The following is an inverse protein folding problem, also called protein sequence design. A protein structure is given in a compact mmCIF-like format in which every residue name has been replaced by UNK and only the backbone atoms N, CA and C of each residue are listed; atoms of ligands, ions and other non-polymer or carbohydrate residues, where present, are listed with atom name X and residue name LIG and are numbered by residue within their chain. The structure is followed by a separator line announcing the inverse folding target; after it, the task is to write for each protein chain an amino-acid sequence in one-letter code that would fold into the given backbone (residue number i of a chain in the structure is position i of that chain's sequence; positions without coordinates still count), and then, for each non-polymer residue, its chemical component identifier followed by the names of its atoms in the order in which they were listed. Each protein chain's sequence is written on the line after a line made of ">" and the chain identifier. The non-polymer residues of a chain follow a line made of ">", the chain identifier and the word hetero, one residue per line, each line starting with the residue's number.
data_IF_331745137081
#
_entry.id   IF_331745137081
#
_cell.length_a   1.000
_cell.length_b   1.000
_cell.length_c   1.000
_cell.angle_alpha   90.00
_cell.angle_beta   90.00
_cell.angle_gamma   90.00
#
_symmetry.space_group_name_H-M   'P 1'
#
loop_
_entity.id
_entity.type
_entity.pdbx_description
1 polymer ?
#
# COMPACT_ATOMS: atom_id res chain seq x y z
N UNK A 1 -5.23 4.58 -19.22
CA UNK A 1 -4.86 3.85 -18.49
C UNK A 1 -4.92 5.04 -16.79
N UNK A 2 -5.62 5.01 -15.64
CA UNK A 2 -5.69 6.38 -15.02
C UNK A 2 -4.85 5.85 -13.66
N UNK A 3 -3.94 6.43 -13.00
CA UNK A 3 -3.44 6.00 -12.12
C UNK A 3 -3.93 6.88 -10.57
N UNK A 4 -4.64 5.61 -9.60
CA UNK A 4 -5.08 6.47 -8.56
C UNK A 4 -3.70 6.62 -7.03
N UNK A 5 -3.40 8.05 -7.03
CA UNK A 5 -2.16 8.20 -5.83
C UNK A 5 -2.87 9.38 -5.37
N UNK A 6 -2.21 10.44 -6.34
CA UNK A 6 -2.25 12.19 -5.81
C UNK A 6 -4.17 12.31 -5.88
N UNK A 7 -4.55 12.81 -4.40
CA UNK A 7 -5.62 13.43 -4.11
C UNK A 7 -6.46 12.06 -3.56
N UNK A 8 -6.36 11.15 -3.56
CA UNK A 8 -7.08 9.85 -2.86
C UNK A 8 -7.13 9.82 -1.63
N UNK A 9 -8.10 9.69 -0.73
CA UNK A 9 -8.08 9.87 0.52
C UNK A 9 -7.39 8.53 1.25
N UNK A 10 -6.06 8.52 2.12
CA UNK A 10 -5.41 7.74 2.72
C UNK A 10 -6.09 7.29 4.03
N UNK A 11 -5.82 6.20 4.34
CA UNK A 11 -5.82 5.74 6.12
C UNK A 11 -4.73 4.84 6.35
N UNK A 12 -4.54 4.87 7.51
CA UNK A 12 -3.27 4.11 8.20
C UNK A 12 -3.74 4.11 9.87
N UNK A 13 -3.07 2.98 10.37
CA UNK A 13 -3.33 2.20 12.01
C UNK A 13 -2.86 3.00 12.51
N UNK A 14 -1.67 3.77 12.36
CA UNK A 14 -0.92 4.69 13.05
C UNK A 14 0.24 5.48 12.16
N UNK A 15 0.72 6.43 12.40
CA UNK A 15 1.87 7.19 11.59
C UNK A 15 2.82 7.30 12.66
N UNK A 16 4.67 7.52 12.10
CA UNK A 16 5.69 7.87 12.56
C UNK A 16 5.30 9.49 12.60
N UNK A 17 5.77 10.38 13.26
CA UNK A 17 6.21 12.07 13.36
C UNK A 17 6.88 12.28 12.09
N UNK A 18 6.18 13.04 11.32
CA UNK A 18 6.87 13.00 9.86
C UNK A 18 6.65 12.37 8.82
N UNK A 19 6.07 10.77 8.93
CA UNK A 19 5.98 10.27 7.70
C UNK A 19 4.36 9.38 7.92
N UNK A 20 3.48 10.99 7.41
CA UNK A 20 2.58 11.23 7.18
C UNK A 20 1.48 9.84 6.79
N UNK A 21 0.24 9.77 6.47
CA UNK A 21 0.00 8.64 5.87
C UNK A 21 -0.49 8.98 4.30
N UNK A 22 -0.47 10.06 3.90
CA UNK A 22 -0.62 10.91 2.53
C UNK A 22 0.77 10.26 1.99
N UNK A 23 1.70 10.44 2.64
CA UNK A 23 3.04 10.36 1.63
C UNK A 23 3.12 9.30 0.84
N UNK A 24 2.64 8.00 1.38
CA UNK A 24 2.81 6.64 0.38
C UNK A 24 1.53 7.32 -0.90
N UNK A 25 1.16 8.00 -0.90
CA UNK A 25 0.24 8.24 -2.33
C UNK A 25 0.55 9.99 -2.83
N UNK A 26 1.79 10.79 -2.02
CA UNK A 26 1.87 11.78 -2.88
C UNK A 26 2.71 12.06 -4.12
N UNK A 27 3.20 10.12 -4.47
CA UNK A 27 3.67 10.61 -6.13
C UNK A 27 5.20 11.28 -6.20
N UNK A 28 5.43 11.51 -5.15
CA UNK A 28 7.14 11.08 -4.61
C UNK A 28 8.05 10.07 -3.79
N UNK A 29 8.93 9.51 -4.65
CA UNK A 29 9.71 8.34 -4.44
C UNK A 29 10.84 8.37 -3.21
N UNK A 30 10.49 9.53 -2.66
CA UNK A 30 11.92 10.11 -1.40
C UNK A 30 10.77 9.74 -0.26
N UNK A 31 9.41 10.13 -0.15
CA UNK A 31 8.51 10.35 0.96
C UNK A 31 7.51 9.14 1.37
N UNK A 32 7.54 8.78 2.12
CA UNK A 32 6.37 7.39 2.74
C UNK A 32 5.80 7.46 3.97
N UNK A 33 4.94 6.95 3.54
CA UNK A 33 3.82 6.47 5.38
C UNK A 33 5.50 5.24 5.79
N UNK A 34 5.12 5.79 7.61
CA UNK A 34 5.56 4.77 8.34
C UNK A 34 4.47 4.66 9.72
N UNK A 35 4.12 3.64 10.17
CA UNK A 35 4.18 3.24 10.88
C UNK A 35 4.35 3.85 12.51
N UNK A 36 3.75 4.23 13.81
CA UNK A 36 4.30 4.36 14.94
C UNK A 36 5.00 3.22 15.50
N UNK A 37 6.08 3.53 16.21
CA UNK A 37 7.26 2.21 16.97
C UNK A 37 6.10 1.07 17.90
N UNK A 38 5.05 1.34 17.93
CA UNK A 38 4.36 0.41 18.90
C UNK A 38 3.16 0.04 18.65
N UNK A 39 3.29 0.25 17.05
CA UNK A 39 1.83 -0.77 16.40
C UNK A 39 2.69 -1.89 15.96
N UNK A 40 1.56 -2.68 16.41
CA UNK A 40 1.62 -4.02 16.37
C UNK A 40 0.70 -4.79 15.40
N UNK A 41 0.08 -3.88 14.41
CA UNK A 41 -1.04 -4.58 13.22
C UNK A 41 -0.67 -3.52 12.28
N UNK A 42 0.07 -3.15 11.93
CA UNK A 42 0.22 -1.93 10.86
C UNK A 42 -0.37 -1.86 9.49
N UNK A 43 -1.42 -1.18 8.90
CA UNK A 43 -1.93 -1.43 7.93
C UNK A 43 -1.93 0.32 7.27
N UNK A 44 -1.84 0.45 6.05
CA UNK A 44 -2.05 1.59 5.05
C UNK A 44 -2.96 1.04 3.98
N UNK A 45 -4.38 2.04 4.12
CA UNK A 45 -5.11 1.70 3.04
C UNK A 45 -4.92 3.24 1.73
N UNK A 46 -5.45 2.97 0.50
CA UNK A 46 -5.75 3.81 -0.43
C UNK A 46 -7.12 3.34 -1.02
N UNK A 47 -8.11 4.72 -0.72
CA UNK A 47 -9.62 4.72 -1.00
C UNK A 47 -9.70 5.25 -2.95
N UNK A 48 -9.54 4.22 -3.32
CA UNK A 48 -9.79 4.97 -4.56
C UNK A 48 -10.97 5.88 -5.06
N UNK A 49 -12.06 6.26 -4.38
CA UNK A 49 -12.95 6.88 -4.03
C UNK A 49 -14.22 6.23 -5.50
N UNK A 50 -14.04 5.31 -5.83
CA UNK A 50 -14.81 4.64 -7.32
C UNK A 50 -14.34 3.63 -6.94
N UNK A 51 -15.65 2.43 -7.46
CA UNK A 51 -14.92 0.92 -8.03
C UNK A 51 -14.36 1.01 -9.56
N UNK A 52 -13.48 0.46 -9.46
CA UNK A 52 -12.45 0.45 -10.76
C UNK A 52 -12.22 -1.09 -11.30
N UNK A 53 -12.06 -1.52 -12.25
CA UNK A 53 -11.54 -2.61 -12.47
C UNK A 53 -10.00 -2.70 -12.36
N UNK A 54 -8.96 -3.02 -11.73
CA UNK A 54 -7.78 -2.98 -11.09
C UNK A 54 -7.21 -3.71 -12.73
N UNK A 55 -5.72 -2.75 -13.09
CA UNK A 55 -5.27 -3.29 -14.02
C UNK A 55 -3.69 -4.01 -13.40
N UNK A 56 -3.17 -2.58 -12.55
CA UNK A 56 -1.70 -3.03 -12.00
C UNK A 56 -2.00 -2.64 -10.10
N UNK A 57 -0.91 -3.00 -9.38
CA UNK A 57 -1.07 -2.10 -7.98
C UNK A 57 0.52 -2.23 -8.15
N UNK A 58 1.68 -1.01 -7.89
CA UNK A 58 2.80 -0.85 -7.90
C UNK A 58 2.81 -0.48 -6.37
N UNK A 59 4.00 -1.18 -5.74
CA UNK A 59 4.36 -0.70 -4.51
C UNK A 59 5.54 -0.45 -4.46
N UNK A 60 6.33 0.69 -3.98
CA UNK A 60 7.58 0.58 -3.94
C UNK A 60 8.01 1.31 -2.15
N UNK A 61 8.97 0.58 -1.99
CA UNK A 61 9.52 0.48 -0.33
C UNK A 61 10.66 1.81 -0.57
N UNK A 62 10.70 2.59 0.83
CA UNK A 62 11.98 3.74 1.04
C UNK A 62 13.39 2.97 0.71
N UNK A 63 13.63 1.75 0.95
CA UNK A 63 14.78 0.76 0.52
C UNK A 63 14.74 -0.50 0.47
N UNK A 64 15.47 -1.57 -0.14
CA UNK A 64 15.71 -3.18 -0.59
C UNK A 64 15.56 -3.39 0.79
N UNK A 65 15.15 -4.32 1.38
CA UNK A 65 14.65 -4.92 2.37
C UNK A 65 13.83 -6.31 1.98
N UNK A 66 13.75 -7.15 3.02
CA UNK A 66 12.76 -7.94 3.45
C UNK A 66 11.39 -7.56 3.85
N UNK A 67 10.21 -7.02 3.44
CA UNK A 67 9.22 -7.00 3.94
C UNK A 67 7.86 -8.12 4.22
N UNK A 68 7.90 -8.16 4.62
CA UNK A 68 6.42 -8.97 5.00
C UNK A 68 5.07 -8.35 4.89
N UNK A 69 4.04 -8.80 4.04
CA UNK A 69 2.82 -7.75 3.60
C UNK A 69 1.64 -8.60 3.48
N UNK A 70 0.60 -8.51 3.09
CA UNK A 70 -0.33 -8.55 2.34
C UNK A 70 -0.87 -7.84 1.48
N UNK A 71 -1.36 -7.68 0.34
CA UNK A 71 -2.16 -6.78 -0.46
C UNK A 71 -3.77 -7.38 -0.44
N UNK A 72 -4.60 -6.82 -0.10
CA UNK A 72 -5.76 -6.69 0.08
C UNK A 72 -6.59 -5.82 -0.36
N UNK A 73 -7.69 -6.40 -1.74
CA UNK A 73 -8.32 -4.86 -1.93
C UNK A 73 -9.78 -5.38 -1.82
N UNK A 74 -10.69 -4.36 -1.78
CA UNK A 74 -12.29 -4.01 -1.45
C UNK A 74 -12.99 -3.44 -2.28
N UNK A 75 -13.99 -3.53 -3.04
CA UNK A 75 -14.96 -2.31 -3.08
C UNK A 75 -15.91 -1.92 -2.03
N UNK A 76 -16.10 -2.23 -0.83
CA UNK A 76 -17.14 -2.37 0.09
C UNK A 76 -16.43 -1.79 1.67
N UNK A 77 -15.16 -1.62 1.53
CA UNK A 77 -14.10 -1.44 2.85
C UNK A 77 -14.69 -2.78 3.83
N UNK A 78 -15.49 -3.77 3.50
CA UNK A 78 -15.96 -4.50 5.22
C UNK A 78 -15.55 -6.00 4.38
N UNK A 79 -15.67 -6.82 3.09
CA UNK A 79 -15.01 -7.44 2.61
C UNK A 79 -13.83 -7.63 1.61
N UNK A 80 -12.68 -8.49 1.98
CA UNK A 80 -11.58 -7.54 1.68
C UNK A 80 -11.08 -9.09 0.90
N UNK A 81 -10.15 -8.68 -0.09
CA UNK A 81 -9.69 -9.88 -1.16
C UNK A 81 -8.11 -10.16 -0.99
N UNK A 82 -7.67 -11.07 -0.62
CA UNK A 82 -6.22 -10.66 -0.44
C UNK A 82 -5.72 -11.47 -2.10
N UNK A 83 -5.28 -10.44 -2.66
CA UNK A 83 -4.19 -10.54 -4.06
C UNK A 83 -2.91 -10.98 -4.31
N UNK A 84 -2.37 -10.57 -2.92
CA UNK A 84 -0.81 -11.05 -2.75
C UNK A 84 -0.22 -10.94 -1.51
N UNK A 85 0.00 -12.00 -0.77
CA UNK A 85 0.82 -12.77 0.41
C UNK A 85 2.56 -13.01 0.50
N UNK A 86 2.90 -12.43 1.08
CA UNK A 86 4.36 -12.20 1.19
C UNK A 86 4.83 -12.35 3.20
N UNK A 87 3.48 -12.71 3.65
CA UNK A 87 3.95 -12.58 5.05
C UNK A 87 5.38 -13.32 5.68
N UNK A 88 5.23 -14.73 4.91
CA UNK A 88 6.77 -15.41 4.64
C UNK A 88 7.95 -15.24 3.95
N UNK A 89 8.06 -14.40 3.23
CA UNK A 89 9.02 -14.08 2.38
C UNK A 89 10.49 -14.12 2.99
N UNK A 90 11.40 -14.27 2.54
CA UNK A 90 13.09 -14.27 2.54
C UNK A 90 13.68 -13.08 1.66
N UNK A 91 12.96 -12.81 0.53
CA UNK A 91 13.17 -11.62 -0.85
C UNK A 91 13.39 -10.63 -0.56
N UNK A 92 14.70 -9.94 -0.59
CA UNK A 92 14.45 -8.30 -0.23
C UNK A 92 13.91 -7.45 -1.99
N UNK A 93 12.81 -6.72 -1.65
CA UNK A 93 12.30 -5.99 -2.89
C UNK A 93 12.30 -4.84 -1.94
N UNK A 94 12.43 -3.71 -3.46
CA UNK A 94 12.33 -2.26 -3.12
C UNK A 94 10.85 -1.93 -3.77
N UNK A 95 10.83 -2.49 -5.12
CA UNK A 95 9.63 -2.56 -6.24
C UNK A 95 8.62 -3.84 -6.44
N UNK A 96 7.76 -3.77 -6.16
CA UNK A 96 6.56 -5.17 -6.63
C UNK A 96 5.66 -4.31 -7.59
N UNK A 97 5.38 -4.82 -8.53
CA UNK A 97 3.84 -4.66 -9.56
C UNK A 97 3.24 -6.06 -9.49
N UNK A 98 2.04 -5.86 -9.13
CA UNK A 98 0.92 -6.53 -9.49
C UNK A 98 0.34 -6.84 -10.53
N UNK A 99 0.21 -7.43 -11.58
CA UNK A 99 -0.47 -7.26 -12.75
C UNK A 99 -2.13 -8.33 -12.74
N UNK A 100 -3.48 -7.46 -12.94
CA UNK A 100 -4.66 -8.15 -13.07
C UNK A 100 -4.67 -8.54 -14.60
N UNK A 101 -4.64 -9.81 -14.69
CA UNK A 101 -5.47 -10.28 -16.14
C UNK A 101 -6.81 -9.69 -16.23
N UNK A 102 -7.60 -9.25 -17.57
CA UNK A 102 -8.32 -8.45 -17.93
C UNK A 102 -9.27 -10.00 -17.92
#
# INVERSE_FOLDING_TARGET
>A
MQTFERNNPTFASSYHEGQAVGLAADGNLVTFWQDAEKDTAPYWILDTEKSLTLHEIQIVFPSSAVYCYTVDISDDKQQWLTVSDKQNTTKSVQQVLLSFKK
#
